data_IF_883695243367
#
_entry.id   IF_883695243367
#
_cell.length_a   1.000
_cell.length_b   1.000
_cell.length_c   1.000
_cell.angle_alpha   90.00
_cell.angle_beta   90.00
_cell.angle_gamma   90.00
#
_symmetry.space_group_name_H-M   'P 1'
#
loop_
_entity.id
_entity.type
_entity.pdbx_description
1 polymer ?
#
# COMPACT_ATOMS: atom_id res chain seq x y z
N UNK A 1 4.71 -3.71 3.72
CA UNK A 1 4.94 -4.46 1.97
C UNK A 1 5.26 -2.74 1.26
N UNK A 2 4.02 -2.25 1.13
CA UNK A 2 4.20 -0.86 0.30
C UNK A 2 5.36 0.21 0.86
N UNK A 3 6.00 0.05 2.39
CA UNK A 3 6.99 0.88 2.68
C UNK A 3 8.07 0.56 2.34
N UNK A 4 8.13 -0.83 1.84
CA UNK A 4 9.29 -1.08 1.33
C UNK A 4 9.95 -1.36 0.08
N UNK A 5 8.91 -0.82 -0.74
CA UNK A 5 8.81 -0.78 -2.14
C UNK A 5 9.20 0.78 -2.68
N UNK A 6 8.60 1.74 -1.69
CA UNK A 6 8.96 3.02 -1.94
C UNK A 6 10.26 3.61 -2.08
N UNK A 7 10.55 4.47 -2.68
CA UNK A 7 11.57 5.37 -2.77
C UNK A 7 11.83 6.76 -2.24
N UNK A 8 10.97 6.99 -1.48
CA UNK A 8 10.47 8.23 -1.24
C UNK A 8 10.40 7.65 0.30
N UNK A 9 12.07 7.98 1.01
CA UNK A 9 12.05 7.90 2.62
C UNK A 9 11.50 8.90 3.40
N UNK A 10 10.41 8.13 4.40
CA UNK A 10 9.00 9.01 5.01
C UNK A 10 8.17 9.40 4.34
N UNK A 11 8.11 9.07 2.69
CA UNK A 11 6.84 9.08 1.94
C UNK A 11 6.69 10.73 1.65
N UNK A 12 5.42 10.87 0.95
CA UNK A 12 5.16 11.93 0.21
C UNK A 12 4.65 12.79 1.50
N UNK A 13 5.30 13.76 1.66
CA UNK A 13 4.74 14.66 2.69
C UNK A 13 4.16 15.92 2.18
N UNK A 14 4.90 16.56 1.31
CA UNK A 14 4.08 17.88 0.64
C UNK A 14 3.68 17.71 -0.61
N UNK A 15 2.01 18.55 -0.46
CA UNK A 15 1.38 18.50 -1.65
C UNK A 15 1.92 19.14 -3.17
N UNK A 16 2.75 20.02 -2.43
CA UNK A 16 3.31 20.87 -3.89
C UNK A 16 4.28 20.15 -4.71
N UNK A 17 4.04 20.01 -6.03
CA UNK A 17 4.96 19.62 -6.81
C UNK A 17 6.04 19.99 -7.38
N UNK A 18 6.29 21.90 -7.38
CA UNK A 18 7.19 22.52 -7.61
C UNK A 18 7.69 23.00 -6.29
N UNK A 19 9.15 23.50 -6.10
CA UNK A 19 9.32 24.56 -5.30
C UNK A 19 10.31 25.12 -5.95
N UNK A 20 10.41 26.80 -6.45
CA UNK A 20 11.42 27.32 -7.51
C UNK A 20 11.61 26.56 -8.53
N UNK A 21 10.40 26.39 -9.06
CA UNK A 21 11.09 26.09 -10.26
C UNK A 21 11.82 24.87 -10.93
N UNK A 22 11.66 23.52 -9.61
CA UNK A 22 12.21 22.41 -9.75
C UNK A 22 11.07 21.80 -9.07
N UNK A 23 11.04 20.39 -9.07
CA UNK A 23 10.14 19.78 -8.18
C UNK A 23 10.72 19.56 -7.08
N UNK A 24 9.75 19.33 -6.13
CA UNK A 24 9.60 19.24 -4.72
C UNK A 24 9.94 18.30 -4.10
N UNK A 25 11.34 17.52 -3.24
CA UNK A 25 11.41 16.52 -2.33
C UNK A 25 10.56 16.21 -1.45
N UNK A 26 10.01 14.69 -1.66
CA UNK A 26 9.83 14.74 -0.44
C UNK A 26 8.10 15.14 -1.37
N UNK A 27 8.02 15.67 -2.17
CA UNK A 27 6.62 16.24 -2.41
C UNK A 27 5.83 15.25 -4.04
N UNK A 28 4.54 15.55 -4.55
CA UNK A 28 3.83 14.42 -5.42
C UNK A 28 4.61 14.55 -6.84
N UNK A 29 5.74 15.02 -7.12
CA UNK A 29 6.48 15.04 -8.58
C UNK A 29 7.88 15.03 -7.89
N UNK A 30 8.53 14.12 -6.75
CA UNK A 30 9.81 13.68 -6.24
C UNK A 30 9.97 13.23 -7.42
N UNK A 31 11.64 13.78 -7.96
CA UNK A 31 12.42 13.34 -8.79
C UNK A 31 13.02 11.65 -8.71
N UNK A 32 13.20 11.32 -7.63
CA UNK A 32 13.29 9.67 -7.42
C UNK A 32 11.88 8.80 -7.80
N UNK A 33 10.61 9.24 -8.33
CA UNK A 33 9.46 8.60 -8.36
C UNK A 33 9.35 8.22 -9.79
N UNK A 34 10.52 9.17 -10.70
CA UNK A 34 10.13 9.42 -11.91
C UNK A 34 10.42 10.48 -12.71
N UNK A 35 10.46 10.79 -13.77
CA UNK A 35 10.55 12.00 -14.86
C UNK A 35 10.20 12.08 -15.82
N UNK A 36 9.19 13.02 -15.70
CA UNK A 36 8.32 12.92 -17.24
C UNK A 36 8.80 14.32 -18.41
N UNK A 37 10.38 14.63 -17.72
CA UNK A 37 11.19 15.99 -18.87
C UNK A 37 11.63 15.42 -19.81
N UNK A 38 12.18 15.28 -20.68
CA UNK A 38 13.18 14.85 -21.92
C UNK A 38 14.63 14.96 -21.25
N UNK A 39 14.89 16.67 -20.83
CA UNK A 39 15.97 16.83 -20.44
C UNK A 39 16.49 16.75 -18.95
N UNK A 40 15.21 15.97 -18.04
CA UNK A 40 15.66 15.49 -16.75
C UNK A 40 16.01 13.83 -16.64
N UNK A 41 16.37 12.91 -15.88
CA UNK A 41 16.85 11.85 -15.58
C UNK A 41 16.29 11.67 -14.09
N UNK A 42 15.61 10.42 -14.07
CA UNK A 42 15.44 9.63 -12.56
C UNK A 42 16.43 9.51 -11.29
N UNK A 43 16.31 10.41 -10.49
CA UNK A 43 17.12 9.85 -9.14
C UNK A 43 17.42 8.70 -8.64
N UNK A 44 16.35 7.64 -9.13
CA UNK A 44 16.84 6.22 -8.56
C UNK A 44 17.49 5.27 -9.73
N UNK A 45 17.08 5.60 -10.87
CA UNK A 45 17.32 4.58 -11.90
C UNK A 45 18.49 4.89 -12.57
N UNK A 46 18.23 6.53 -12.59
CA UNK A 46 18.93 7.03 -14.12
C UNK A 46 18.87 7.45 -15.70
N UNK A 47 17.56 6.56 -15.50
CA UNK A 47 16.47 7.04 -17.12
C UNK A 47 16.30 7.70 -16.96
N UNK A 48 15.73 7.80 -18.40
CA UNK A 48 15.14 9.02 -19.25
C UNK A 48 13.56 8.49 -19.63
N UNK A 49 13.19 9.73 -19.66
CA UNK A 49 11.53 9.67 -20.21
C UNK A 49 10.74 8.22 -20.02
N UNK A 50 11.40 7.88 -21.37
CA UNK A 50 11.65 6.89 -22.50
C UNK A 50 12.43 5.13 -21.63
N UNK A 51 12.95 5.00 -20.20
CA UNK A 51 13.69 4.09 -19.66
C UNK A 51 13.19 4.04 -18.80
N UNK A 52 12.61 5.14 -17.82
CA UNK A 52 12.16 4.70 -16.48
C UNK A 52 11.19 4.25 -16.64
N UNK A 53 10.56 3.11 -15.81
CA UNK A 53 9.51 2.73 -15.73
C UNK A 53 8.55 2.97 -14.78
N UNK A 54 8.82 4.09 -13.82
CA UNK A 54 8.36 4.87 -12.57
C UNK A 54 8.83 4.02 -11.63
N UNK A 55 8.64 4.69 -10.02
CA UNK A 55 8.88 3.88 -8.92
C UNK A 55 8.08 4.61 -7.80
N UNK A 56 7.23 3.56 -7.10
CA UNK A 56 6.56 3.58 -6.59
C UNK A 56 7.04 4.72 -5.12
N UNK A 57 5.84 5.46 -4.58
CA UNK A 57 5.61 6.28 -3.39
C UNK A 57 4.76 5.71 -2.29
N UNK A 58 4.96 6.09 -1.08
CA UNK A 58 4.04 5.98 0.32
C UNK A 58 3.66 7.23 0.59
N UNK A 59 2.22 7.26 0.79
CA UNK A 59 1.60 8.77 1.96
C UNK A 59 1.48 7.66 3.41
N UNK A 60 2.07 8.09 4.37
CA UNK A 60 1.61 7.81 5.56
C UNK A 60 0.10 8.56 6.13
N UNK A 61 -0.39 7.56 6.04
CA UNK A 61 -1.88 7.95 6.65
C UNK A 61 -2.02 8.61 8.11
N UNK A 62 -2.17 9.75 8.60
CA UNK A 62 -2.24 10.06 10.34
C UNK A 62 -3.19 8.79 11.24
N UNK A 63 -3.75 8.23 10.35
CA UNK A 63 -4.82 7.21 10.71
C UNK A 63 -5.27 5.98 9.90
N UNK A 64 -5.59 4.58 10.52
CA UNK A 64 -6.18 3.76 9.98
C UNK A 64 -7.26 4.10 9.08
N UNK A 65 -7.53 3.55 7.88
CA UNK A 65 -8.86 3.66 6.29
C UNK A 65 -9.09 2.09 6.36
N UNK A 66 -10.61 2.41 6.07
CA UNK A 66 -10.94 0.59 5.90
C UNK A 66 -10.93 1.18 4.29
N UNK A 67 -10.44 0.24 3.21
CA UNK A 67 -10.02 -0.17 1.84
C UNK A 67 -11.85 -0.27 1.34
N UNK A 68 -12.42 0.94 0.57
CA UNK A 68 -13.88 0.28 0.09
C UNK A 68 -14.12 -0.88 0.05
N UNK A 69 -12.71 -1.43 -1.18
CA UNK A 69 -13.36 -2.65 -1.59
C UNK A 69 -13.17 -3.94 -1.17
N UNK A 70 -12.77 -3.95 0.22
CA UNK A 70 -12.76 -4.84 1.41
C UNK A 70 -13.80 -4.69 2.53
N UNK A 71 -15.03 -3.74 2.60
CA UNK A 71 -15.39 -3.29 3.75
C UNK A 71 -16.42 -4.29 4.25
N UNK A 72 -17.09 -4.35 2.71
CA UNK A 72 -18.06 -5.96 2.76
C UNK A 72 -17.48 -7.26 3.67
N UNK A 73 -16.08 -7.34 3.17
CA UNK A 73 -15.91 -8.32 3.18
C UNK A 73 -14.71 -8.40 5.08
N UNK A 74 -14.76 -6.93 5.63
CA UNK A 74 -14.53 -6.61 6.78
C UNK A 74 -15.40 -7.10 7.29
N UNK A 75 -16.62 -6.51 7.29
CA UNK A 75 -17.82 -6.65 8.33
C UNK A 75 -18.41 -8.32 8.18
N UNK A 76 -18.45 -8.97 7.06
CA UNK A 76 -18.52 -10.47 7.33
C UNK A 76 -17.39 -11.16 8.16
N UNK A 77 -16.28 -10.97 8.01
CA UNK A 77 -15.41 -11.51 9.23
C UNK A 77 -15.25 -10.99 10.59
N UNK A 78 -15.72 -9.99 11.01
CA UNK A 78 -16.45 -9.57 12.05
C UNK A 78 -17.38 -9.73 12.72
N UNK A 79 -18.37 -10.36 11.64
CA UNK A 79 -19.62 -10.71 12.69
C UNK A 79 -18.92 -12.30 13.05
N UNK A 80 -17.79 -12.98 12.54
CA UNK A 80 -17.67 -14.21 12.81
C UNK A 80 -16.62 -14.40 13.86
N UNK A 81 -16.11 -13.17 14.48
CA UNK A 81 -14.72 -13.80 15.51
C UNK A 81 -15.45 -13.05 16.38
N UNK A 82 -14.96 -13.16 17.66
CA UNK A 82 -15.25 -12.26 19.42
C UNK A 82 -14.63 -10.94 19.42
N UNK A 83 -15.06 -9.97 19.44
CA UNK A 83 -14.33 -8.42 19.94
C UNK A 83 -13.84 -8.87 20.98
N UNK A 84 -13.60 -9.81 21.86
CA UNK A 84 -12.83 -10.01 23.27
C UNK A 84 -11.86 -11.22 23.31
N UNK A 85 -12.00 -11.90 22.46
CA UNK A 85 -11.13 -13.04 22.61
C UNK A 85 -10.36 -13.14 21.46
N UNK A 86 -10.77 -12.48 20.38
CA UNK A 86 -10.52 -12.68 18.55
C UNK A 86 -10.68 -13.81 18.22
N UNK A 87 -10.42 -14.78 19.19
CA UNK A 87 -11.03 -16.37 18.35
C UNK A 87 -12.42 -16.36 17.77
N UNK A 88 -12.50 -17.36 16.40
CA UNK A 88 -13.59 -17.40 15.40
C UNK A 88 -14.89 -17.98 16.72
N UNK A 89 -15.97 -17.37 16.07
CA UNK A 89 -17.70 -17.86 16.80
C UNK A 89 -17.49 -19.01 16.04
N UNK A 90 -17.19 -20.31 16.49
CA UNK A 90 -17.34 -21.84 15.70
C UNK A 90 -17.29 -22.92 16.67
N UNK A 91 -17.90 -23.76 16.86
CA UNK A 91 -18.20 -25.06 17.61
C UNK A 91 -17.10 -25.66 17.02
N UNK A 92 -16.05 -26.44 17.89
CA UNK A 92 -14.85 -27.16 18.00
C UNK A 92 -15.09 -28.75 16.96
N UNK A 93 -16.06 -28.93 16.75
CA UNK A 93 -17.38 -29.94 16.34
C UNK A 93 -16.51 -29.79 14.59
N UNK A 94 -17.55 -28.41 14.46
CA UNK A 94 -17.23 -27.93 13.34
C UNK A 94 -16.01 -27.49 12.40
N UNK A 95 -14.95 -26.85 13.04
CA UNK A 95 -13.79 -26.93 12.97
C UNK A 95 -13.55 -28.01 12.83
N UNK A 96 -12.95 -29.28 13.21
CA UNK A 96 -12.63 -30.32 12.90
C UNK A 96 -13.13 -31.38 11.27
N UNK A 97 -14.52 -30.63 11.28
CA UNK A 97 -15.38 -31.25 10.08
C UNK A 97 -14.86 -30.56 9.10
N UNK A 98 -14.70 -29.22 8.79
CA UNK A 98 -14.12 -28.50 8.44
C UNK A 98 -12.84 -28.27 7.27
N UNK A 99 -11.67 -28.87 8.48
CA UNK A 99 -10.28 -29.16 8.01
C UNK A 99 -10.32 -30.82 7.41
N UNK A 100 -10.92 -31.81 7.98
CA UNK A 100 -11.19 -32.82 7.09
C UNK A 100 -11.32 -32.97 5.95
N UNK A 101 -12.44 -31.93 5.83
CA UNK A 101 -13.22 -31.67 4.37
C UNK A 101 -12.33 -31.19 3.41
N UNK A 102 -11.37 -30.68 3.72
CA UNK A 102 -10.37 -29.84 2.91
C UNK A 102 -9.17 -30.82 2.71
N UNK A 103 -8.94 -31.44 3.54
CA UNK A 103 -7.55 -32.58 3.38
C UNK A 103 -8.24 -33.57 2.66
N UNK A 104 -9.33 -34.09 2.25
CA UNK A 104 -9.95 -35.24 1.08
C UNK A 104 -9.87 -34.22 -0.25
N UNK A 105 -9.48 -32.82 -0.21
CA UNK A 105 -9.02 -32.50 -1.54
C UNK A 105 -7.55 -32.29 -2.04
#
# INVERSE_FOLDING_TARGET
MHRRMSVTEGGIRFPETMEAGRPKLCGLMDPRQGVIDRNSRCQTCAGNMTECPGHFGHIDLAKPVFHVGFVTKTIKILRCVCFFCSKLLVSPVSIYMFFNNISYK
#
